data_IF_021628199490
#
_entry.id   IF_021628199490
#
_cell.length_a   1.000
_cell.length_b   1.000
_cell.length_c   1.000
_cell.angle_alpha   90.00
_cell.angle_beta   90.00
_cell.angle_gamma   90.00
#
_symmetry.space_group_name_H-M   'P 1'
#
loop_
_entity.id
_entity.type
_entity.pdbx_description
1 polymer ?
#
# COMPACT_ATOMS: atom_id res chain seq x y z
N UNK A 1 16.47 18.28 9.56
CA UNK A 1 15.58 17.58 8.58
C UNK A 1 15.30 16.33 8.89
N UNK A 2 15.52 15.48 8.96
CA UNK A 2 15.24 14.18 8.60
C UNK A 2 14.16 13.68 7.07
N UNK A 3 14.35 13.79 6.06
CA UNK A 3 13.16 13.76 5.21
C UNK A 3 13.70 12.11 5.23
N UNK A 4 12.55 11.41 5.85
CA UNK A 4 12.15 9.85 5.91
C UNK A 4 12.20 9.46 4.52
N UNK A 5 13.45 8.78 4.03
CA UNK A 5 13.18 7.87 2.92
C UNK A 5 12.11 7.46 2.23
N UNK A 6 11.40 7.83 1.13
CA UNK A 6 11.31 7.53 0.01
C UNK A 6 9.97 7.14 -0.06
N UNK A 7 9.35 7.82 0.13
CA UNK A 7 7.63 7.76 -0.36
C UNK A 7 7.37 8.65 -1.01
N UNK A 8 7.71 8.73 -2.44
CA UNK A 8 6.93 9.64 -3.37
C UNK A 8 5.81 9.71 -3.05
N UNK A 9 5.55 11.15 -2.98
CA UNK A 9 3.80 11.49 -3.46
C UNK A 9 2.91 10.34 -4.24
N UNK A 10 3.49 10.05 -4.83
CA UNK A 10 2.81 9.13 -6.28
C UNK A 10 2.43 7.48 -5.89
N UNK A 11 3.41 6.66 -4.49
CA UNK A 11 3.90 5.49 -4.63
C UNK A 11 2.78 5.03 -4.12
N UNK A 12 1.87 4.22 -4.52
CA UNK A 12 0.91 3.22 -3.95
C UNK A 12 1.87 2.35 -2.74
N UNK A 13 1.51 2.19 -1.33
CA UNK A 13 2.03 0.98 -0.72
C UNK A 13 0.70 0.50 -0.42
N UNK A 14 1.11 -1.20 -0.94
CA UNK A 14 0.23 -2.02 -0.51
C UNK A 14 0.78 -3.19 0.44
N UNK A 15 0.20 -3.23 1.47
CA UNK A 15 0.91 -3.69 3.14
C UNK A 15 -0.34 -5.36 3.80
N UNK A 16 0.37 -6.02 3.74
CA UNK A 16 -0.72 -6.95 4.75
C UNK A 16 -1.23 -6.65 5.95
N UNK A 17 -2.74 -6.71 6.41
CA UNK A 17 -3.27 -6.65 7.96
C UNK A 17 -2.88 -8.13 8.93
N UNK A 18 -2.71 -7.07 9.96
CA UNK A 18 -2.60 -8.43 11.28
C UNK A 18 -3.51 -9.17 11.30
N UNK A 19 -5.15 -9.23 11.39
CA UNK A 19 -5.52 -9.90 11.12
C UNK A 19 -6.32 -11.00 10.45
N UNK A 20 -7.12 -9.89 9.19
CA UNK A 20 -6.84 -10.39 7.71
C UNK A 20 -6.76 -9.52 6.73
N UNK A 21 -6.40 -9.74 5.12
CA UNK A 21 -6.84 -8.78 4.04
C UNK A 21 -5.16 -8.19 3.81
N UNK A 22 -5.55 -6.94 2.86
CA UNK A 22 -4.16 -6.49 2.55
C UNK A 22 -5.22 -4.74 2.74
N UNK A 23 -3.83 -3.64 3.12
CA UNK A 23 -4.50 -2.54 3.14
C UNK A 23 -3.52 -2.02 1.86
N UNK A 24 -4.38 -1.19 1.25
CA UNK A 24 -4.03 -0.25 -0.23
C UNK A 24 -3.94 0.84 0.44
N UNK A 25 -2.75 1.51 0.22
CA UNK A 25 -2.53 3.40 1.02
C UNK A 25 -2.24 4.24 -0.03
N UNK A 26 -3.42 4.98 -0.71
CA UNK A 26 -2.88 6.37 -1.64
C UNK A 26 -2.39 7.53 -1.21
N UNK A 27 -1.28 7.94 -1.30
CA UNK A 27 -1.25 9.43 -0.84
C UNK A 27 -1.81 10.61 -1.65
N UNK A 28 -2.56 11.28 -1.52
CA UNK A 28 -3.23 12.10 -2.34
C UNK A 28 -2.96 13.83 -1.43
N UNK A 29 -3.27 14.69 -2.03
CA UNK A 29 -2.71 16.06 -1.85
C UNK A 29 -3.33 16.39 0.04
N UNK A 30 -4.55 16.17 -0.27
CA UNK A 30 -5.67 16.15 1.09
C UNK A 30 -5.26 15.32 2.17
N UNK A 31 -4.55 14.01 2.03
CA UNK A 31 -4.24 13.31 3.01
C UNK A 31 -3.90 11.67 2.52
N UNK A 32 -4.61 10.85 3.45
CA UNK A 32 -4.30 9.16 2.94
C UNK A 32 -5.79 9.14 2.42
N UNK A 33 -6.26 8.29 1.22
CA UNK A 33 -6.87 7.53 0.66
C UNK A 33 -6.62 5.68 1.27
N UNK A 34 -7.47 5.15 1.68
CA UNK A 34 -7.17 3.85 2.16
C UNK A 34 -8.51 2.95 1.62
N UNK A 35 -7.69 1.65 1.33
CA UNK A 35 -8.84 0.63 0.61
C UNK A 35 -7.91 -0.93 1.39
N UNK A 36 -9.08 -1.70 2.05
CA UNK A 36 -8.78 -2.78 2.39
C UNK A 36 -9.38 -3.80 1.66
N UNK A 37 -8.86 -5.11 1.22
CA UNK A 37 -9.60 -6.02 0.77
C UNK A 37 -9.04 -7.39 0.61
N UNK A 38 -9.12 -8.41 0.86
CA UNK A 38 -9.56 -9.46 1.16
C UNK A 38 -8.18 -10.38 1.20
N UNK A 39 -7.87 -9.96 -0.11
CA UNK A 39 -6.80 -10.83 -1.00
C UNK A 39 -5.55 -9.89 -1.66
N UNK A 40 -4.32 -10.43 -2.10
CA UNK A 40 -3.19 -9.49 -2.34
C UNK A 40 -3.32 -9.39 -3.61
N UNK A 41 -4.00 -10.38 -4.65
CA UNK A 41 -3.68 -9.90 -6.31
C UNK A 41 -5.24 -8.65 -6.25
N UNK A 42 -5.78 -9.37 -5.61
CA UNK A 42 -7.04 -7.90 -5.40
C UNK A 42 -6.75 -6.56 -5.55
N UNK A 43 -5.69 -6.45 -3.76
CA UNK A 43 -4.97 -5.11 -3.44
C UNK A 43 -4.62 -4.83 -4.56
N UNK A 44 -3.12 -5.82 -5.28
CA UNK A 44 -2.45 -5.25 -6.53
C UNK A 44 -2.76 -4.84 -6.92
N UNK A 45 -4.06 -5.36 -8.04
CA UNK A 45 -4.95 -5.33 -9.42
C UNK A 45 -6.08 -4.02 -8.94
N UNK A 46 -6.07 -3.75 -7.60
CA UNK A 46 -7.15 -2.13 -7.44
C UNK A 46 -6.26 -1.32 -7.06
N UNK A 47 -5.11 -1.41 -6.97
CA UNK A 47 -3.51 -0.27 -6.85
C UNK A 47 -3.27 0.14 -7.68
N UNK A 48 -3.18 -0.49 -8.95
CA UNK A 48 -2.53 -0.56 -10.41
C UNK A 48 -4.28 0.04 -11.27
N UNK A 49 -5.31 -0.38 -11.21
CA UNK A 49 -6.84 0.33 -11.57
C UNK A 49 -6.94 1.34 -11.10
N UNK A 50 -6.45 1.65 -9.84
CA UNK A 50 -7.21 3.41 -9.28
C UNK A 50 -5.92 4.16 -9.59
N UNK A 51 -4.45 4.10 -9.33
CA UNK A 51 -3.29 4.73 -9.99
C UNK A 51 -2.51 3.95 -11.00
N UNK A 52 -2.48 3.54 -12.14
CA UNK A 52 -2.04 3.03 -13.35
C UNK A 52 -0.27 3.19 -13.07
N UNK A 53 -0.58 4.48 -13.14
CA UNK A 53 1.33 5.68 -13.28
C UNK A 53 1.69 5.22 -11.95
N UNK A 54 1.29 4.81 -10.89
CA UNK A 54 2.24 4.61 -9.78
C UNK A 54 2.93 3.60 -10.00
N UNK A 55 4.14 3.54 -9.18
CA UNK A 55 4.85 2.33 -8.17
C UNK A 55 4.46 1.64 -7.27
N UNK A 56 4.08 0.40 -7.58
CA UNK A 56 3.29 -0.06 -6.32
C UNK A 56 4.80 -1.12 -5.51
N UNK A 57 4.45 -0.50 -4.40
CA UNK A 57 5.46 -0.92 -2.97
C UNK A 57 4.80 -1.75 -1.79
N UNK A 58 4.96 -3.50 -2.49
CA UNK A 58 4.20 -4.18 -1.64
C UNK A 58 5.15 -4.62 -0.45
N UNK A 59 4.69 -4.11 1.18
CA UNK A 59 5.58 -3.89 2.09
C UNK A 59 5.01 -5.85 2.23
N UNK A 60 6.59 -6.58 3.19
CA UNK A 60 6.14 -7.88 3.60
C UNK A 60 5.45 -7.94 4.63
N UNK A 61 4.90 -9.10 4.84
CA UNK A 61 4.27 -9.65 5.82
C UNK A 61 5.29 -9.39 7.17
N UNK A 62 5.52 -8.75 8.03
CA UNK A 62 5.52 -9.00 9.39
C UNK A 62 5.02 -10.28 10.63
N UNK A 63 5.03 -11.16 9.14
CA UNK A 63 5.01 -12.26 10.16
C UNK A 63 6.32 -12.94 10.11
N UNK A 64 7.25 -12.67 10.85
CA UNK A 64 8.08 -13.38 10.98
C UNK A 64 7.39 -14.67 11.95
N UNK A 65 8.48 -15.39 11.01
CA UNK A 65 8.65 -17.39 11.43
C UNK A 65 8.82 -17.40 12.59
N UNK A 66 8.04 -17.30 13.82
CA UNK A 66 8.04 -18.08 15.31
C UNK A 66 8.65 -19.77 15.06
#
# INVERSE_FOLDING_TARGET
MLAKEGVDSKDVIVRPLTDSGWRIELPRPDGLFVVVVVDQPEALWLAKRIRPEAEIRLMPSDREPI
#
